data_IF_092476507384
#
_entry.id   IF_092476507384
#
_cell.length_a   1.000
_cell.length_b   1.000
_cell.length_c   1.000
_cell.angle_alpha   90.00
_cell.angle_beta   90.00
_cell.angle_gamma   90.00
#
_symmetry.space_group_name_H-M   'P 1'
#
loop_
_entity.id
_entity.type
_entity.pdbx_description
1 polymer ?
#
# COMPACT_ATOMS: atom_id res chain seq x y z
N UNK A 1 23.23 -7.33 27.88
CA UNK A 1 22.05 -6.17 27.80
C UNK A 1 22.29 -5.19 28.13
N UNK A 2 22.55 -3.90 27.10
CA UNK A 2 22.61 -2.33 27.67
C UNK A 2 21.75 -1.72 28.60
N UNK A 3 22.07 -1.35 29.74
CA UNK A 3 21.39 -0.08 30.38
C UNK A 3 20.38 0.91 29.98
N UNK A 4 19.37 0.97 29.78
CA UNK A 4 18.75 2.17 29.42
C UNK A 4 19.17 3.29 30.01
N UNK A 5 19.72 4.26 29.52
CA UNK A 5 20.17 5.54 30.17
C UNK A 5 18.95 5.83 31.23
N UNK A 6 19.36 6.69 32.49
CA UNK A 6 18.36 7.62 32.92
C UNK A 6 17.29 8.36 32.50
N UNK A 7 17.51 9.27 31.08
CA UNK A 7 16.29 9.99 30.09
C UNK A 7 15.46 9.27 30.31
N UNK A 8 15.60 7.90 29.81
CA UNK A 8 14.91 7.06 28.80
C UNK A 8 13.97 6.61 30.04
N UNK A 9 14.51 6.19 30.99
CA UNK A 9 13.61 5.98 32.44
C UNK A 9 12.73 6.99 32.66
N UNK A 10 13.39 8.13 32.76
CA UNK A 10 12.02 9.35 32.72
C UNK A 10 11.09 9.42 32.33
N UNK A 11 10.97 9.32 30.62
CA UNK A 11 10.54 9.42 30.11
C UNK A 11 9.19 8.44 30.01
N UNK A 12 9.65 7.61 30.32
CA UNK A 12 8.54 6.50 30.48
C UNK A 12 7.70 6.66 32.12
N UNK A 13 8.83 7.00 32.74
CA UNK A 13 8.09 7.60 34.23
C UNK A 13 7.06 8.40 34.18
N UNK A 14 6.88 9.51 32.97
CA UNK A 14 5.91 11.12 33.02
C UNK A 14 5.27 10.62 32.13
N UNK A 15 4.98 9.75 31.55
CA UNK A 15 4.15 9.16 30.46
C UNK A 15 2.80 8.02 31.33
N UNK A 16 3.55 7.06 32.41
CA UNK A 16 2.37 6.35 32.81
C UNK A 16 1.47 7.42 34.10
N UNK A 17 1.31 8.53 34.45
CA UNK A 17 1.00 9.31 35.45
C UNK A 17 -0.07 10.18 34.65
N UNK A 18 -0.20 10.32 33.85
CA UNK A 18 -1.35 11.67 33.19
C UNK A 18 -1.97 11.19 31.32
N UNK A 19 -1.50 9.82 30.82
CA UNK A 19 -2.19 9.61 29.90
C UNK A 19 -3.67 8.85 30.36
N UNK A 20 -4.89 9.56 29.23
CA UNK A 20 -5.70 9.50 29.71
C UNK A 20 -6.46 8.19 28.46
N UNK A 21 -7.26 7.33 28.62
CA UNK A 21 -7.37 6.74 28.07
C UNK A 21 -7.36 6.66 26.01
N UNK A 22 -6.92 6.03 25.52
CA UNK A 22 -6.71 6.34 24.24
C UNK A 22 -8.23 5.51 23.53
N UNK A 23 -9.06 7.00 22.82
CA UNK A 23 -10.15 6.68 22.23
C UNK A 23 -9.94 7.51 20.65
N UNK A 24 -10.97 7.37 19.46
CA UNK A 24 -11.04 7.38 18.53
C UNK A 24 -10.87 9.10 18.58
N UNK A 25 -11.67 10.20 19.53
CA UNK A 25 -11.58 11.32 19.36
C UNK A 25 -10.22 11.62 19.67
N UNK A 26 -8.93 10.91 20.38
CA UNK A 26 -7.17 11.46 20.26
C UNK A 26 -7.09 10.99 19.15
N UNK A 27 -7.43 9.77 18.28
CA UNK A 27 -7.48 9.50 17.05
C UNK A 27 -7.36 10.41 16.05
N UNK A 28 -8.51 11.13 16.23
CA UNK A 28 -8.90 12.50 15.11
C UNK A 28 -8.06 13.45 15.55
N UNK A 29 -7.58 13.79 16.60
CA UNK A 29 -6.51 14.81 16.81
C UNK A 29 -5.32 14.66 16.65
N UNK A 30 -4.68 13.72 16.50
CA UNK A 30 -3.55 13.35 16.07
C UNK A 30 -3.55 12.96 14.71
N UNK A 31 -4.72 12.83 14.14
CA UNK A 31 -4.13 13.11 12.38
C UNK A 31 -4.08 14.70 11.82
N UNK A 32 -5.15 15.33 12.94
CA UNK A 32 -5.02 16.36 12.33
C UNK A 32 -3.46 17.09 12.40
N UNK A 33 -2.63 16.74 13.58
CA UNK A 33 -1.00 17.08 13.63
C UNK A 33 -0.47 16.08 12.93
N UNK A 34 -0.51 14.96 12.06
CA UNK A 34 0.35 14.04 11.72
C UNK A 34 0.69 15.29 10.25
N UNK A 35 1.86 14.47 10.03
CA UNK A 35 2.53 15.25 8.45
C UNK A 35 3.22 14.16 7.71
N UNK A 36 2.85 14.31 6.16
CA UNK A 36 3.41 13.24 5.48
C UNK A 36 4.52 13.91 4.95
N UNK A 37 5.49 13.18 4.73
CA UNK A 37 6.67 13.71 3.91
C UNK A 37 6.81 13.61 2.44
N UNK A 38 7.17 14.16 1.50
CA UNK A 38 7.15 13.74 -0.25
C UNK A 38 5.77 13.63 -0.72
N UNK A 39 4.90 14.55 -0.04
CA UNK A 39 3.68 15.16 -0.57
C UNK A 39 2.89 16.09 -0.40
N UNK A 40 2.61 16.98 -1.18
CA UNK A 40 2.48 18.22 -1.37
C UNK A 40 0.91 18.64 -0.06
N UNK A 41 0.93 19.91 -0.17
CA UNK A 41 -0.25 20.10 1.04
C UNK A 41 -1.62 19.73 0.64
N UNK A 42 -2.16 20.32 -0.64
CA UNK A 42 -3.39 20.01 -0.79
C UNK A 42 -3.50 18.09 -0.86
N UNK A 43 -2.76 17.52 -1.35
CA UNK A 43 -2.87 15.86 -0.85
C UNK A 43 -2.99 15.51 0.78
N UNK A 44 -2.01 15.81 1.17
CA UNK A 44 -1.95 15.96 2.42
C UNK A 44 -3.86 16.37 3.52
N UNK A 45 -3.89 17.81 2.96
CA UNK A 45 -5.25 17.97 3.32
C UNK A 45 -5.85 17.06 2.90
N UNK A 46 -6.43 16.73 1.95
CA UNK A 46 -7.24 15.95 1.06
C UNK A 46 -7.45 14.02 2.14
N UNK A 47 -5.74 13.57 1.95
CA UNK A 47 -5.74 12.27 2.97
C UNK A 47 -6.29 12.83 4.33
N UNK A 48 -5.92 13.70 5.45
CA UNK A 48 -6.79 14.27 6.89
C UNK A 48 -8.04 13.96 6.77
N UNK A 49 -8.67 14.42 5.50
CA UNK A 49 -10.39 14.99 5.67
C UNK A 49 -10.64 13.60 4.90
N UNK A 50 -10.13 12.66 4.60
CA UNK A 50 -10.02 11.54 4.22
C UNK A 50 -10.58 10.35 5.73
N UNK A 51 -9.15 10.64 6.42
CA UNK A 51 -9.05 9.65 7.59
C UNK A 51 -9.96 9.90 8.69
N UNK A 52 -10.14 11.47 8.62
CA UNK A 52 -10.93 12.04 9.63
C UNK A 52 -12.34 11.41 9.87
N UNK A 53 -13.06 11.88 8.30
CA UNK A 53 -14.11 11.36 8.27
C UNK A 53 -14.63 9.99 8.54
N UNK A 54 -13.72 9.09 8.07
CA UNK A 54 -13.37 7.70 8.88
C UNK A 54 -13.53 7.11 10.49
N UNK A 55 -12.75 7.89 10.95
CA UNK A 55 -12.84 7.95 12.35
C UNK A 55 -14.00 8.86 13.05
N UNK A 56 -14.50 9.68 13.07
CA UNK A 56 -15.89 10.34 13.35
C UNK A 56 -16.98 9.22 12.50
N UNK A 57 -16.86 8.34 12.21
CA UNK A 57 -17.79 7.65 11.50
C UNK A 57 -17.73 6.09 12.49
N UNK A 58 -16.45 5.91 12.78
CA UNK A 58 -16.07 4.77 13.58
C UNK A 58 -16.59 5.33 14.99
N UNK A 59 -16.67 6.40 15.43
CA UNK A 59 -16.65 7.01 16.52
C UNK A 59 -18.66 6.66 16.71
N UNK A 60 -19.10 7.63 15.82
CA UNK A 60 -20.30 7.36 15.90
C UNK A 60 -21.32 6.17 15.64
N UNK A 61 -20.18 5.33 15.05
CA UNK A 61 -20.70 3.80 14.98
C UNK A 61 -20.57 2.99 16.28
N UNK A 62 -19.61 3.64 17.52
CA UNK A 62 -19.40 3.53 18.60
C UNK A 62 -18.03 2.14 18.46
N UNK A 63 -17.54 2.41 17.80
CA UNK A 63 -16.11 1.07 16.98
C UNK A 63 -15.08 0.86 17.85
N UNK A 64 -15.35 0.39 18.74
CA UNK A 64 -13.75 -0.54 19.84
C UNK A 64 -12.26 0.00 19.61
N UNK A 65 -11.85 1.32 19.67
CA UNK A 65 -10.82 2.07 19.32
C UNK A 65 -9.72 0.90 19.31
N UNK A 66 -9.51 -0.21 20.02
CA UNK A 66 -8.85 -1.45 19.56
C UNK A 66 -8.46 -1.52 18.16
N UNK A 67 -9.88 -1.92 17.65
CA UNK A 67 -10.41 -2.46 16.31
C UNK A 67 -9.77 -1.53 15.79
N UNK A 68 -10.38 -0.12 15.29
CA UNK A 68 -10.27 0.98 14.93
C UNK A 68 -8.67 0.88 14.49
N UNK A 69 -7.61 1.08 15.76
CA UNK A 69 -6.35 0.84 15.94
C UNK A 69 -5.32 -0.63 15.07
N UNK A 70 -5.88 -1.70 15.15
CA UNK A 70 -5.98 -2.66 14.50
C UNK A 70 -6.02 -2.51 12.64
N UNK A 71 -7.19 -2.30 12.52
CA UNK A 71 -7.60 -1.84 10.78
C UNK A 71 -6.52 -0.90 10.53
N UNK A 72 -6.44 -0.09 11.14
CA UNK A 72 -4.97 1.14 10.67
C UNK A 72 -4.05 0.86 10.84
N UNK A 73 -3.40 -0.21 11.63
CA UNK A 73 -2.11 -0.68 11.70
C UNK A 73 -1.78 -1.71 10.70
N UNK A 74 -2.67 -2.86 10.31
CA UNK A 74 -2.25 -3.72 9.09
C UNK A 74 -2.62 -3.08 7.82
N UNK A 75 -3.02 -1.71 7.57
CA UNK A 75 -3.41 -0.72 6.73
C UNK A 75 -4.71 -1.28 5.99
N UNK A 76 -5.61 -1.77 6.44
CA UNK A 76 -7.07 -2.19 6.35
C UNK A 76 -7.35 -1.18 5.45
N UNK A 77 -7.66 0.15 6.48
CA UNK A 77 -8.15 1.73 6.41
C UNK A 77 -7.95 1.97 5.19
N UNK A 78 -6.52 2.10 4.95
CA UNK A 78 -5.78 2.92 3.64
C UNK A 78 -6.84 1.83 2.70
N UNK A 79 -6.25 0.39 2.60
CA UNK A 79 -7.09 -0.18 1.48
C UNK A 79 -8.70 -0.06 1.14
N UNK A 80 -9.37 0.20 1.97
CA UNK A 80 -10.55 -0.10 1.65
C UNK A 80 -11.30 1.98 1.48
N UNK A 81 -10.69 2.88 1.87
CA UNK A 81 -10.60 4.08 1.38
C UNK A 81 -10.10 4.34 0.31
N UNK A 82 -9.42 4.15 -0.48
CA UNK A 82 -7.98 3.53 -1.45
C UNK A 82 -9.49 3.14 -2.33
N UNK A 83 -9.98 1.95 -1.85
CA UNK A 83 -10.83 1.35 -3.17
C UNK A 83 -12.32 1.80 -3.07
N UNK A 84 -12.36 2.78 -1.76
CA UNK A 84 -14.19 3.44 -2.09
C UNK A 84 -14.00 4.96 -3.81
N UNK A 85 -12.95 5.19 -2.94
CA UNK A 85 -12.60 6.36 -3.89
C UNK A 85 -12.30 5.74 -5.11
N UNK A 86 -11.71 4.84 -5.66
CA UNK A 86 -11.36 4.08 -6.85
C UNK A 86 -13.03 3.52 -7.20
N UNK A 87 -13.60 3.05 -6.38
CA UNK A 87 -15.16 2.97 -7.00
C UNK A 87 -15.95 3.81 -7.50
N UNK A 88 -15.91 5.40 -6.66
CA UNK A 88 -16.12 6.38 -7.09
C UNK A 88 -15.98 7.40 -8.39
N UNK A 89 -14.36 6.99 -8.58
CA UNK A 89 -13.77 7.03 -10.07
C UNK A 89 -14.20 6.52 -10.92
N UNK A 90 -14.60 4.93 -11.13
CA UNK A 90 -15.19 4.02 -12.04
C UNK A 90 -17.06 4.30 -11.93
N UNK A 91 -17.59 5.47 -11.94
CA UNK A 91 -18.81 5.63 -11.93
C UNK A 91 -18.53 6.35 -13.36
N UNK A 92 -17.89 7.33 -13.25
CA UNK A 92 -17.75 8.45 -14.34
C UNK A 92 -16.35 8.13 -14.88
N UNK A 93 -15.77 7.16 -15.56
CA UNK A 93 -14.61 6.76 -15.76
C UNK A 93 -13.83 7.91 -16.45
N UNK A 94 -13.07 8.52 -16.07
CA UNK A 94 -11.59 9.18 -17.22
C UNK A 94 -11.54 8.76 -18.18
N UNK A 95 -11.17 9.17 -19.28
CA UNK A 95 -10.81 8.95 -20.50
C UNK A 95 -9.45 8.50 -20.33
N UNK A 96 -8.39 7.51 -19.76
CA UNK A 96 -7.16 7.21 -19.18
C UNK A 96 -8.34 6.02 -19.10
N UNK A 97 -9.34 5.72 -18.47
CA UNK A 97 -9.68 4.24 -18.07
C UNK A 97 -10.73 3.92 -19.17
N UNK A 98 -10.98 4.82 -20.06
CA UNK A 98 -12.08 4.66 -21.23
C UNK A 98 -11.24 3.83 -22.46
N UNK A 99 -10.06 4.31 -22.35
CA UNK A 99 -9.05 4.19 -23.58
C UNK A 99 -7.65 3.28 -22.94
N UNK A 100 -8.23 2.76 -22.13
CA UNK A 100 -7.05 2.03 -21.63
C UNK A 100 -6.47 0.46 -22.30
N UNK A 101 -5.61 0.68 -22.96
CA UNK A 101 -4.53 -0.36 -23.75
C UNK A 101 -4.46 -1.75 -22.95
N UNK A 102 -4.97 -1.37 -21.93
CA UNK A 102 -4.78 -2.82 -20.72
C UNK A 102 -5.53 -3.94 -21.20
N UNK A 103 -5.09 -4.82 -21.13
CA UNK A 103 -5.91 -6.42 -21.64
C UNK A 103 -5.06 -7.22 -20.81
N UNK A 104 -5.72 -8.55 -20.75
CA UNK A 104 -5.60 -9.72 -20.36
C UNK A 104 -4.45 -10.15 -21.38
N UNK A 105 -3.45 -10.48 -20.38
CA UNK A 105 -2.41 -11.34 -21.08
C UNK A 105 -0.90 -10.31 -21.10
N UNK A 106 -1.80 -8.57 -21.16
CA UNK A 106 -0.32 -7.80 -21.56
C UNK A 106 0.60 -7.70 -20.63
N UNK A 107 0.37 -7.79 -19.55
CA UNK A 107 1.23 -7.92 -18.39
C UNK A 107 2.55 -7.13 -18.26
N UNK A 108 2.89 -5.92 -18.89
CA UNK A 108 4.25 -5.56 -18.57
C UNK A 108 3.92 -4.81 -17.45
N UNK A 109 3.14 -4.35 -17.17
CA UNK A 109 2.91 -3.52 -15.69
C UNK A 109 2.73 -4.78 -14.00
N UNK A 110 3.45 -5.96 -14.72
CA UNK A 110 4.05 -6.71 -13.87
C UNK A 110 5.09 -7.25 -14.03
N UNK A 111 6.13 -6.23 -14.62
CA UNK A 111 7.56 -6.41 -14.98
C UNK A 111 7.72 -5.34 -13.80
N UNK A 112 8.23 -6.29 -12.47
CA UNK A 112 8.47 -4.91 -11.39
C UNK A 112 10.05 -4.19 -11.49
N UNK A 113 10.10 -4.76 -12.69
CA UNK A 113 12.05 -3.40 -12.77
C UNK A 113 11.86 -2.25 -11.88
N UNK A 114 12.45 -2.08 -10.56
CA UNK A 114 12.82 -1.12 -9.75
C UNK A 114 12.18 -0.81 -8.63
N UNK A 115 12.99 -0.08 -7.48
CA UNK A 115 11.93 0.44 -6.70
C UNK A 115 11.89 -0.60 -5.68
N UNK A 116 11.18 -0.41 -4.44
CA UNK A 116 10.98 -1.46 -3.76
C UNK A 116 10.14 -2.94 -3.79
N UNK A 117 9.91 -3.06 -4.99
CA UNK A 117 9.19 -4.37 -5.36
C UNK A 117 7.50 -3.98 -5.03
N UNK A 118 7.25 -3.20 -5.03
CA UNK A 118 5.77 -2.72 -5.00
C UNK A 118 4.94 -2.15 -3.53
N UNK A 119 4.63 -1.04 -3.15
CA UNK A 119 4.73 -0.82 -1.59
C UNK A 119 2.76 -1.06 -1.20
N UNK A 120 3.04 -2.29 -0.56
CA UNK A 120 1.35 -3.04 -0.51
C UNK A 120 1.09 -2.74 0.86
N UNK A 121 0.16 -2.51 1.88
CA UNK A 121 -0.01 -2.78 3.20
C UNK A 121 -0.11 -4.21 3.44
N UNK A 122 0.22 -4.24 4.87
CA UNK A 122 -0.08 -5.48 5.05
C UNK A 122 -1.44 -6.56 5.41
N UNK A 123 -2.96 -5.40 5.09
CA UNK A 123 -4.02 -6.38 5.09
C UNK A 123 -3.45 -6.84 3.61
N UNK A 124 -3.07 -6.11 2.59
CA UNK A 124 -3.10 -6.64 0.86
C UNK A 124 -2.22 -7.84 0.99
N UNK A 125 -0.79 -7.66 1.44
CA UNK A 125 0.41 -8.32 1.55
C UNK A 125 0.06 -10.06 2.30
N UNK A 126 -0.76 -10.12 3.44
CA UNK A 126 -1.77 -11.14 3.62
C UNK A 126 -2.57 -12.21 2.64
N UNK A 127 -3.54 -10.96 1.73
CA UNK A 127 -4.32 -11.73 0.94
C UNK A 127 -3.92 -12.06 -0.15
N UNK A 128 -2.66 -11.18 -1.07
CA UNK A 128 -1.59 -12.02 -1.90
C UNK A 128 -0.93 -12.79 -1.50
N UNK A 129 -0.41 -12.75 -0.25
CA UNK A 129 0.05 -14.77 -0.37
C UNK A 129 -0.85 -15.60 -0.06
N UNK A 130 -1.78 -15.62 0.77
CA UNK A 130 -2.81 -16.24 0.89
C UNK A 130 -3.81 -16.72 -1.09
N UNK A 131 -3.68 -15.58 -1.44
CA UNK A 131 -4.18 -16.45 -2.98
C UNK A 131 -3.44 -16.57 -3.67
N UNK A 132 -1.69 -16.64 -3.69
CA UNK A 132 -0.65 -16.97 -4.62
C UNK A 132 -0.33 -18.42 -3.75
N UNK A 133 -0.17 -18.43 -2.54
CA UNK A 133 0.40 -20.17 -1.72
C UNK A 133 -0.53 -21.52 -2.44
N UNK A 134 -1.78 -21.38 -3.02
CA UNK A 134 -2.10 -22.65 -3.93
C UNK A 134 -1.13 -22.81 -5.21
N UNK A 135 -0.73 -22.21 -5.38
CA UNK A 135 0.57 -22.07 -6.55
C UNK A 135 1.71 -22.29 -6.28
N UNK A 136 2.58 -22.91 -5.18
CA UNK A 136 3.74 -23.25 -4.54
C UNK A 136 4.17 -24.16 -5.29
N UNK A 137 5.39 -24.06 -5.41
CA UNK A 137 6.43 -25.22 -6.26
C UNK A 137 5.94 -24.66 -8.41
N UNK A 138 4.98 -24.36 -8.26
CA UNK A 138 4.66 -24.13 -9.86
C UNK A 138 5.69 -23.21 -10.54
N UNK A 139 5.58 -23.05 -12.30
CA UNK A 139 6.49 -22.30 -12.96
C UNK A 139 5.54 -21.05 -12.25
N UNK A 140 6.37 -19.62 -12.39
CA UNK A 140 5.83 -18.40 -12.44
C UNK A 140 6.22 -17.36 -13.19
N UNK A 141 5.61 -16.09 -13.05
CA UNK A 141 5.79 -15.22 -14.25
C UNK A 141 7.64 -14.88 -14.35
N UNK A 142 8.38 -15.37 -13.59
CA UNK A 142 9.91 -15.42 -13.36
C UNK A 142 10.13 -16.25 -14.74
N UNK A 143 9.62 -17.34 -14.93
CA UNK A 143 9.94 -17.65 -16.21
C UNK A 143 9.84 -17.61 -17.50
N UNK A 144 8.71 -16.35 -17.53
CA UNK A 144 8.48 -15.42 -18.87
C UNK A 144 9.59 -14.08 -18.61
N UNK A 145 9.84 -13.39 -17.42
CA UNK A 145 10.84 -12.58 -17.55
C UNK A 145 11.65 -12.45 -15.96
N UNK A 146 12.54 -12.67 -15.97
CA UNK A 146 13.36 -13.04 -14.13
C UNK A 146 12.81 -11.59 -13.56
N UNK A 147 12.47 -9.92 -13.69
CA UNK A 147 11.43 -9.88 -12.61
C UNK A 147 10.14 -9.44 -13.02
N UNK A 148 9.52 -10.38 -13.13
CA UNK A 148 8.01 -10.50 -13.69
C UNK A 148 7.20 -10.92 -12.10
N UNK A 149 6.13 -10.36 -12.36
CA UNK A 149 5.78 -10.72 -10.80
C UNK A 149 5.31 -12.32 -10.41
N UNK A 150 5.96 -13.00 -9.48
CA UNK A 150 5.61 -14.19 -9.21
C UNK A 150 3.84 -15.00 -9.04
N UNK A 151 3.08 -13.78 -9.13
CA UNK A 151 1.56 -14.34 -9.20
C UNK A 151 1.07 -14.21 -10.73
N UNK A 152 2.01 -13.89 -11.51
CA UNK A 152 1.51 -14.60 -13.21
C UNK A 152 2.06 -16.22 -13.67
N UNK A 153 1.22 -16.47 -14.34
CA UNK A 153 1.32 -17.65 -15.24
C UNK A 153 2.42 -17.05 -16.17
N UNK A 154 2.97 -17.62 -16.51
CA UNK A 154 4.15 -17.33 -17.44
C UNK A 154 3.36 -17.51 -18.83
N UNK A 155 2.54 -18.48 -19.11
CA UNK A 155 2.74 -19.26 -20.39
C UNK A 155 1.59 -18.32 -20.95
N UNK A 156 0.55 -18.19 -20.11
CA UNK A 156 -0.65 -16.90 -20.38
C UNK A 156 -0.83 -15.85 -19.93
N UNK A 157 0.77 -15.27 -19.18
CA UNK A 157 0.83 -13.80 -18.48
C UNK A 157 -0.32 -13.18 -17.92
N UNK A 158 -1.35 -14.11 -17.49
CA UNK A 158 -2.73 -13.65 -16.84
C UNK A 158 -2.08 -13.88 -15.41
N UNK A 159 -2.55 -12.80 -14.35
CA UNK A 159 -2.82 -12.99 -12.83
C UNK A 159 -3.35 -14.04 -12.74
N UNK A 160 -2.97 -15.15 -11.82
CA UNK A 160 -3.76 -16.01 -10.82
C UNK A 160 -3.98 -15.85 -9.89
N UNK A 161 -3.83 -14.66 -9.05
CA UNK A 161 -4.29 -13.77 -8.13
C UNK A 161 -4.95 -12.75 -8.15
N UNK A 162 -5.79 -12.88 -8.86
CA UNK A 162 -6.81 -11.30 -9.94
C UNK A 162 -7.87 -10.30 -8.57
N UNK A 163 -8.21 -11.33 -7.75
CA UNK A 163 -9.40 -11.16 -7.03
C UNK A 163 -8.16 -9.96 -5.95
N UNK A 164 -7.30 -10.89 -5.36
CA UNK A 164 -6.26 -10.07 -4.36
C UNK A 164 -5.39 -9.19 -4.85
N UNK A 165 -5.38 -8.52 -6.17
CA UNK A 165 -4.67 -8.07 -6.58
C UNK A 165 -4.45 -6.49 -5.80
N UNK A 166 -3.33 -5.91 -5.19
CA UNK A 166 -3.18 -4.82 -4.72
C UNK A 166 -3.48 -3.69 -5.07
N UNK A 167 -4.13 -2.43 -4.39
CA UNK A 167 -4.59 -1.33 -4.96
C UNK A 167 -3.65 -1.05 -5.81
N UNK A 168 -2.14 -1.00 -5.87
CA UNK A 168 -0.99 -0.43 -6.66
C UNK A 168 -1.43 -1.38 -7.72
N UNK A 169 -1.78 -2.91 -8.34
CA UNK A 169 -2.36 -3.14 -9.75
C UNK A 169 -3.68 -2.90 -10.04
N UNK A 170 -4.85 -1.93 -9.36
CA UNK A 170 -5.90 -2.28 -9.31
C UNK A 170 -5.67 -0.15 -9.81
N UNK A 171 -4.64 0.50 -9.82
CA UNK A 171 -4.67 1.67 -10.22
C UNK A 171 -4.09 2.26 -11.64
N UNK A 172 -2.93 1.32 -11.81
CA UNK A 172 -2.08 1.23 -12.72
C UNK A 172 -2.52 0.86 -13.73
N UNK A 173 -2.79 2.31 -14.85
CA UNK A 173 -3.20 1.75 -16.13
C UNK A 173 -2.36 2.27 -17.04
N UNK A 174 -2.20 2.18 -18.38
CA UNK A 174 -1.85 2.47 -19.87
C UNK A 174 -2.77 3.22 -21.08
N UNK A 175 -2.42 4.00 -21.85
CA UNK A 175 -3.42 4.23 -23.22
C UNK A 175 -2.38 4.04 -24.05
N UNK A 176 -1.29 3.69 -23.85
CA UNK A 176 -0.17 3.00 -24.99
C UNK A 176 -0.03 1.30 -24.82
N UNK A 177 -0.58 0.13 -25.09
CA UNK A 177 1.09 -0.83 -24.63
C UNK A 177 1.91 -0.62 -25.27
N UNK A 178 2.61 -0.57 -26.14
CA UNK A 178 3.95 0.34 -26.73
C UNK A 178 4.82 0.52 -26.07
N UNK A 179 3.98 1.70 -25.47
CA UNK A 179 5.09 2.35 -24.49
C UNK A 179 5.48 1.72 -23.03
N UNK A 180 3.99 1.07 -22.81
CA UNK A 180 4.29 -0.29 -21.53
C UNK A 180 5.60 -1.29 -21.80
N UNK A 181 5.07 -1.43 -23.01
CA UNK A 181 6.63 -3.12 -23.50
C UNK A 181 7.95 -2.24 -23.73
N UNK A 182 7.95 -0.85 -24.10
CA UNK A 182 9.28 -0.30 -24.38
C UNK A 182 9.60 -0.17 -22.79
N UNK A 183 9.19 0.30 -21.89
CA UNK A 183 9.35 0.55 -20.43
C UNK A 183 9.62 -0.63 -19.98
N UNK A 184 8.90 -1.45 -20.16
CA UNK A 184 9.31 -2.58 -19.16
C UNK A 184 10.79 -3.84 -19.79
N UNK A 185 11.02 -3.24 -21.37
CA UNK A 185 12.60 -3.32 -21.71
C UNK A 185 13.59 -1.84 -21.58
N UNK A 186 13.22 -1.00 -19.98
CA UNK A 186 14.21 -0.06 -19.58
C UNK A 186 14.18 1.15 -20.32
N UNK A 187 12.90 1.31 -21.14
CA UNK A 187 12.78 2.65 -21.47
C UNK A 187 12.47 3.37 -20.71
N UNK A 188 12.03 4.96 -21.53
CA UNK A 188 11.05 5.93 -20.56
C UNK A 188 10.08 6.31 -20.74
N UNK A 189 9.33 5.97 -21.95
CA UNK A 189 8.24 6.45 -22.90
C UNK A 189 7.03 7.22 -21.92
N UNK A 190 6.03 7.70 -22.60
CA UNK A 190 4.90 8.08 -21.64
C UNK A 190 4.03 7.58 -21.97
N UNK A 191 2.95 7.57 -21.18
CA UNK A 191 1.56 6.67 -21.47
C UNK A 191 0.90 5.79 -20.05
N UNK A 192 1.77 5.51 -19.72
CA UNK A 192 1.25 4.82 -18.52
C UNK A 192 0.86 6.09 -17.16
N UNK A 193 0.03 5.78 -16.29
CA UNK A 193 -0.24 6.85 -15.52
C UNK A 193 -0.88 6.21 -13.86
N UNK A 194 -1.07 6.76 -12.91
CA UNK A 194 -2.12 5.79 -12.08
C UNK A 194 -3.14 6.81 -11.10
N UNK A 195 -4.25 5.58 -10.96
CA UNK A 195 -5.41 6.83 -10.27
C UNK A 195 -5.24 7.31 -9.34
N UNK A 196 -5.94 8.32 -8.85
CA UNK A 196 -5.94 9.02 -7.87
C UNK A 196 -6.17 8.51 -6.94
N UNK A 197 -6.84 7.41 -6.98
CA UNK A 197 -7.21 6.40 -5.23
C UNK A 197 -5.51 5.85 -5.14
N UNK A 198 -4.89 5.43 -6.35
CA UNK A 198 -3.28 5.13 -5.09
C UNK A 198 -2.95 5.98 -4.44
N UNK A 199 -3.04 7.91 -4.60
CA UNK A 199 -2.47 8.38 -3.77
C UNK A 199 -3.08 8.55 -2.96
N UNK A 200 -4.39 8.56 -2.99
CA UNK A 200 -5.27 8.64 -1.61
C UNK A 200 -4.89 7.39 -0.47
N UNK A 201 -4.51 6.10 -0.83
CA UNK A 201 -3.93 4.74 -0.66
C UNK A 201 -3.00 5.37 0.33
N UNK A 202 -1.57 5.90 -0.61
CA UNK A 202 -0.67 5.92 -0.27
C UNK A 202 -0.59 6.85 1.49
N UNK A 203 -1.14 7.77 1.06
CA UNK A 203 -1.11 9.06 2.14
C UNK A 203 -1.94 8.85 3.00
N UNK A 204 -3.01 7.94 3.23
CA UNK A 204 -3.76 7.78 3.80
C UNK A 204 -3.15 6.54 5.26
N UNK A 205 -2.41 5.57 4.64
CA UNK A 205 -1.69 4.75 5.12
C UNK A 205 -0.22 5.21 5.35
N UNK A 206 0.24 6.78 5.06
CA UNK A 206 1.55 6.85 6.11
C UNK A 206 0.49 8.09 7.11
N UNK A 207 -0.46 8.47 6.54
CA UNK A 207 -1.25 9.49 7.80
C UNK A 207 -1.50 8.20 9.11
N UNK A 208 -1.66 7.11 8.91
CA UNK A 208 -2.05 6.32 9.71
C UNK A 208 -1.04 5.68 10.61
N UNK A 209 0.70 5.49 9.81
CA UNK A 209 1.68 5.33 10.41
C UNK A 209 2.26 6.43 11.02
N UNK A 210 2.08 7.93 10.92
CA UNK A 210 2.09 8.76 11.84
C UNK A 210 1.36 9.14 13.24
N UNK A 211 0.25 8.90 12.57
CA UNK A 211 -1.20 8.96 13.83
C UNK A 211 -0.86 7.98 15.12
N UNK A 212 -0.25 6.38 14.67
CA UNK A 212 0.01 5.53 15.71
C UNK A 212 1.64 5.36 16.51
N UNK A 213 2.16 6.68 15.55
CA UNK A 213 3.54 7.20 15.98
C UNK A 213 3.39 6.71 18.03
N UNK A 214 4.35 5.23 18.10
CA UNK A 214 4.30 5.20 19.65
C UNK A 214 3.37 4.42 20.33
N UNK A 215 2.30 4.10 19.70
CA UNK A 215 0.90 3.19 19.73
C UNK A 215 1.47 1.84 19.45
N UNK A 216 1.71 1.68 17.80
CA UNK A 216 1.78 0.39 17.42
C UNK A 216 2.42 0.94 16.20
N UNK A 217 3.16 -0.02 15.90
CA UNK A 217 3.75 -0.31 14.36
C UNK A 217 3.29 -0.11 13.04
N UNK A 218 3.25 0.52 12.05
CA UNK A 218 2.73 0.45 10.95
C UNK A 218 3.61 0.09 9.56
N UNK A 219 3.22 -1.42 9.05
CA UNK A 219 4.54 -1.55 8.24
C UNK A 219 3.95 -1.23 6.45
N UNK A 220 4.84 -1.51 5.79
CA UNK A 220 4.83 -2.01 4.53
C UNK A 220 5.66 -3.21 3.89
N UNK A 221 4.83 -3.51 3.01
CA UNK A 221 5.18 -4.89 2.47
C UNK A 221 5.67 -4.85 0.81
N UNK A 222 6.84 -5.21 0.59
CA UNK A 222 7.02 -5.99 -0.96
C UNK A 222 6.12 -6.52 -2.00
N UNK A 223 5.33 -5.99 -2.56
CA UNK A 223 4.27 -6.80 -3.27
C UNK A 223 5.29 -7.91 -3.97
N UNK A 224 5.81 -7.76 -4.81
CA UNK A 224 7.23 -8.78 -5.59
C UNK A 224 7.42 -10.17 -4.36
N UNK A 225 8.05 -9.89 -3.14
CA UNK A 225 8.67 -10.88 -2.44
C UNK A 225 7.46 -11.37 -1.78
N UNK A 226 6.18 -10.70 -1.72
CA UNK A 226 4.81 -11.33 -1.22
C UNK A 226 5.05 -12.50 -1.93
N UNK A 227 4.52 -12.34 -3.19
CA UNK A 227 4.24 -12.94 -3.79
C UNK A 227 5.21 -14.21 -4.57
N UNK A 228 6.82 -13.71 -4.21
CA UNK A 228 7.84 -15.11 -4.17
C UNK A 228 7.77 -15.93 -3.27
N UNK A 229 7.66 -15.18 -1.79
CA UNK A 229 7.56 -16.04 -1.03
C UNK A 229 6.52 -17.09 -0.72
N UNK A 230 4.81 -16.36 -1.05
CA UNK A 230 3.79 -17.83 -1.34
C UNK A 230 3.98 -19.10 -2.68
N UNK A 231 4.82 -18.66 -3.02
CA UNK A 231 5.20 -19.31 -4.49
C UNK A 231 6.32 -20.42 -4.06
N UNK A 232 7.26 -19.67 -3.17
CA UNK A 232 8.08 -20.70 -2.57
C UNK A 232 7.73 -21.41 -1.58
N UNK A 233 6.38 -21.47 -1.38
CA UNK A 233 5.75 -21.99 -0.06
C UNK A 233 6.40 -21.79 0.89
N UNK A 234 6.46 -20.92 1.41
CA UNK A 234 7.00 -20.09 3.05
C UNK A 234 5.51 -19.92 3.24
N UNK A 235 5.58 -20.13 4.94
CA UNK A 235 4.64 -20.14 5.63
C UNK A 235 4.49 -18.03 5.54
N UNK A 236 2.92 -17.96 6.08
CA UNK A 236 2.71 -16.34 5.66
C UNK A 236 3.47 -15.16 6.67
N UNK A 237 3.78 -16.06 8.47
CA UNK A 237 4.89 -15.05 9.35
C UNK A 237 5.70 -14.99 8.77
N UNK A 238 6.64 -15.46 8.11
CA UNK A 238 7.96 -15.88 7.33
C UNK A 238 8.21 -15.09 6.17
N UNK A 239 7.20 -15.51 4.80
CA UNK A 239 6.88 -14.31 3.88
C UNK A 239 6.79 -12.83 4.24
N UNK A 240 5.74 -12.86 5.25
CA UNK A 240 5.49 -11.63 5.33
C UNK A 240 6.65 -10.62 6.44
N UNK A 241 7.48 -11.03 7.12
CA UNK A 241 8.58 -10.84 7.72
C UNK A 241 9.70 -10.43 6.61
N UNK A 242 10.33 -11.38 6.07
CA UNK A 242 11.22 -11.29 4.52
C UNK A 242 10.36 -10.28 3.69
N UNK A 243 9.31 -10.16 3.28
CA UNK A 243 8.49 -9.35 2.74
C UNK A 243 8.48 -7.52 2.96
N UNK A 244 8.72 -7.65 4.31
CA UNK A 244 8.53 -6.19 5.10
C UNK A 244 9.94 -5.40 4.85
N UNK A 245 9.70 -4.17 4.09
CA UNK A 245 10.40 -3.04 3.07
C UNK A 245 11.08 -2.20 4.90
N UNK A 246 12.06 -1.40 4.37
CA UNK A 246 12.65 -0.51 5.27
C UNK A 246 11.32 0.53 5.60
N UNK A 247 11.58 1.38 6.54
CA UNK A 247 10.96 2.23 7.26
C UNK A 247 10.34 3.32 5.49
N UNK A 248 11.64 3.70 4.67
CA UNK A 248 11.91 4.91 4.47
C UNK A 248 11.09 4.23 2.98
N UNK A 249 10.60 3.16 2.42
CA UNK A 249 9.96 2.95 1.44
C UNK A 249 8.73 3.16 0.92
N UNK A 250 8.09 3.67 2.18
CA UNK A 250 6.03 4.34 2.15
C UNK A 250 6.69 5.59 2.01
N UNK A 251 7.84 6.85 2.33
CA UNK A 251 8.17 7.83 2.03
C UNK A 251 8.79 8.36 0.44
N UNK A 252 9.07 7.13 -0.08
CA UNK A 252 9.92 7.01 -1.36
C UNK A 252 8.47 6.69 -2.40
N UNK A 253 7.90 5.74 -1.91
CA UNK A 253 6.45 5.49 -2.90
C UNK A 253 5.49 6.93 -2.72
N UNK A 254 4.94 7.62 -1.82
CA UNK A 254 4.32 9.15 -1.47
C UNK A 254 5.01 10.00 -2.31
N UNK A 255 6.17 9.92 -1.96
CA UNK A 255 7.08 10.86 -3.14
C UNK A 255 6.82 10.80 -4.31
N UNK A 256 7.37 9.57 -5.16
CA UNK A 256 7.00 9.20 -6.39
C UNK A 256 6.19 8.96 -7.15
N UNK A 257 5.10 8.63 -6.25
CA UNK A 257 3.40 8.84 -7.01
C UNK A 257 3.42 10.30 -6.76
N UNK A 258 3.32 11.28 -5.57
CA UNK A 258 3.22 12.79 -6.07
C UNK A 258 3.98 13.31 -6.96
N UNK A 259 5.10 13.11 -7.69
CA UNK A 259 5.77 13.36 -8.92
C UNK A 259 5.10 12.94 -10.30
N UNK A 260 4.44 11.85 -10.22
CA UNK A 260 3.69 11.18 -11.28
C UNK A 260 2.39 12.10 -11.71
N UNK A 261 2.07 12.18 -10.51
CA UNK A 261 0.64 13.06 -10.44
C UNK A 261 0.43 14.56 -11.16
N UNK A 262 1.29 15.40 -11.03
CA UNK A 262 2.18 16.48 -11.91
C UNK A 262 2.77 16.36 -13.13
N UNK A 263 3.20 15.12 -13.97
CA UNK A 263 4.02 14.83 -15.14
C UNK A 263 2.56 14.64 -16.22
#
# INVERSE_FOLDING_TARGET
>A
MKPTSSRAARRLAQRGGKSAPLSVANLIGLVAKAKVKGVDKALETRGKRILTSYLETAQSYAMPVKDVVAEMASGQTAWRLGSAVRAEILKTPPDAVRKAACAQGCAFCCILSGGEGGVITGFEAAQLHAAVSPLTGQADGRDWHPEACPALDPATRSCRAYDARPMLCRSFLSTNADACERNAAGGAEQGAGLLGSHLDYLVVHALCRQTLKGITQVHTYSMAATAASAVAGDNIENGLARARHKPSALETACKDGSKAAHS
#
